data_IF_149717004654
#
_entry.id   IF_149717004654
#
_cell.length_a   1.000
_cell.length_b   1.000
_cell.length_c   1.000
_cell.angle_alpha   90.00
_cell.angle_beta   90.00
_cell.angle_gamma   90.00
#
_symmetry.space_group_name_H-M   'P 1'
#
loop_
_entity.id
_entity.type
_entity.pdbx_description
1 polymer ?
#
# COMPACT_ATOMS: atom_id res chain seq x y z
N UNK A 1 -21.84 -3.80 -15.09
CA UNK A 1 -20.40 -3.93 -14.19
C UNK A 1 -19.70 -4.49 -15.42
N UNK A 2 -18.39 -4.03 -15.59
CA UNK A 2 -17.49 -3.73 -15.99
C UNK A 2 -17.13 -5.63 -16.47
N UNK A 3 -16.89 -6.49 -17.11
CA UNK A 3 -16.62 -7.67 -17.29
C UNK A 3 -15.53 -8.51 -16.28
N UNK A 4 -14.57 -7.55 -16.21
CA UNK A 4 -13.27 -7.43 -15.45
C UNK A 4 -13.27 -7.83 -13.82
N UNK A 5 -14.34 -6.31 -13.46
CA UNK A 5 -15.20 -6.72 -12.08
C UNK A 5 -15.74 -7.66 -11.83
N UNK A 6 -16.83 -8.28 -12.80
CA UNK A 6 -17.56 -9.18 -12.12
C UNK A 6 -16.42 -10.42 -11.33
N UNK A 7 -15.62 -10.68 -11.72
CA UNK A 7 -14.78 -11.77 -11.45
C UNK A 7 -13.94 -11.28 -9.77
N UNK A 8 -14.47 -10.53 -9.60
CA UNK A 8 -14.11 -10.02 -8.44
C UNK A 8 -14.88 -9.55 -7.32
N UNK A 9 -16.41 -9.60 -7.91
CA UNK A 9 -17.56 -9.95 -7.41
C UNK A 9 -17.68 -11.05 -6.40
N UNK A 10 -18.90 -10.90 -5.43
CA UNK A 10 -18.72 -12.14 -3.99
C UNK A 10 -18.95 -11.27 -2.88
N UNK A 11 -19.74 -12.54 -2.30
CA UNK A 11 -19.65 -12.30 -0.52
C UNK A 11 -19.11 -12.64 0.30
N UNK A 12 -17.49 -13.80 -0.03
CA UNK A 12 -16.82 -14.32 1.13
C UNK A 12 -15.25 -12.73 1.04
N UNK A 13 -15.47 -12.39 2.38
CA UNK A 13 -14.32 -11.03 2.37
C UNK A 13 -13.27 -12.27 2.88
N UNK A 14 -12.88 -13.27 2.90
CA UNK A 14 -12.22 -14.09 3.29
C UNK A 14 -11.36 -14.82 2.07
N UNK A 15 -12.04 -14.40 1.32
CA UNK A 15 -11.34 -14.71 0.17
C UNK A 15 -10.89 -14.26 -0.49
N UNK A 16 -9.96 -13.84 -1.60
CA UNK A 16 -9.34 -12.97 -2.85
C UNK A 16 -10.32 -13.21 -3.76
N UNK A 17 -11.03 -14.41 -4.62
CA UNK A 17 -11.75 -14.89 -5.30
C UNK A 17 -10.67 -15.04 -5.89
N UNK A 18 -11.43 -14.22 -7.60
CA UNK A 18 -10.71 -14.61 -8.76
C UNK A 18 -9.88 -13.27 -9.00
N UNK A 19 -8.65 -12.53 -8.02
CA UNK A 19 -7.73 -11.88 -7.82
C UNK A 19 -6.36 -12.26 -8.81
N UNK A 20 -6.31 -13.10 -8.80
CA UNK A 20 -5.41 -13.74 -9.53
C UNK A 20 -4.90 -13.55 -10.81
N UNK A 21 -6.55 -13.92 -11.54
CA UNK A 21 -6.72 -14.15 -12.70
C UNK A 21 -7.66 -12.89 -13.22
N UNK A 22 -7.52 -11.91 -12.28
CA UNK A 22 -7.36 -10.53 -13.03
C UNK A 22 -6.01 -9.71 -13.24
N UNK A 23 -4.94 -10.55 -11.88
CA UNK A 23 -3.96 -10.05 -12.65
C UNK A 23 -3.13 -10.15 -13.78
N UNK A 24 -3.45 -11.59 -14.04
CA UNK A 24 -3.29 -12.18 -15.19
C UNK A 24 -3.70 -11.62 -16.53
N UNK A 25 -5.03 -10.97 -16.53
CA UNK A 25 -5.39 -10.56 -17.45
C UNK A 25 -4.88 -9.32 -17.71
N UNK A 26 -4.68 -8.75 -16.68
CA UNK A 26 -4.44 -6.79 -17.04
C UNK A 26 -2.78 -6.88 -17.39
N UNK A 27 -2.53 -7.92 -16.80
CA UNK A 27 -0.79 -8.09 -17.91
C UNK A 27 -0.62 -8.56 -18.96
N UNK A 28 -1.43 -9.50 -19.55
CA UNK A 28 -1.86 -9.30 -20.87
C UNK A 28 -2.43 -8.12 -21.68
N UNK A 29 -3.54 -7.92 -20.81
CA UNK A 29 -4.29 -6.31 -21.61
C UNK A 29 -4.32 -5.44 -20.48
N UNK A 30 -3.23 -4.39 -20.74
CA UNK A 30 -2.48 -3.22 -19.77
C UNK A 30 -4.09 -1.84 -19.72
N UNK A 31 -5.30 -2.12 -20.86
CA UNK A 31 -5.88 -1.52 -21.14
C UNK A 31 -7.03 -1.68 -20.04
N UNK A 32 -7.37 -2.59 -19.67
CA UNK A 32 -7.66 -2.95 -18.38
C UNK A 32 -7.70 -2.57 -17.07
N UNK A 33 -6.77 -2.48 -16.88
CA UNK A 33 -5.99 -1.63 -15.50
C UNK A 33 -6.66 -0.70 -14.99
N UNK A 34 -7.22 0.53 -15.64
CA UNK A 34 -8.37 1.83 -15.07
C UNK A 34 -9.51 1.03 -14.60
N UNK A 35 -10.19 0.13 -14.96
CA UNK A 35 -11.73 -0.55 -14.62
C UNK A 35 -10.96 -1.11 -13.33
N UNK A 36 -10.32 -1.81 -13.20
CA UNK A 36 -9.64 -2.78 -11.74
C UNK A 36 -9.00 -1.49 -10.58
N UNK A 37 -8.25 -0.55 -10.97
CA UNK A 37 -8.54 0.53 -10.24
C UNK A 37 -9.79 1.22 -10.08
N UNK A 38 -10.69 1.72 -10.71
CA UNK A 38 -12.17 2.07 -10.40
C UNK A 38 -12.40 0.94 -9.22
N UNK A 39 -12.51 -0.24 -9.25
CA UNK A 39 -12.52 -1.46 -8.65
C UNK A 39 -12.95 -0.98 -7.08
N UNK A 40 -11.62 -0.12 -6.74
CA UNK A 40 -11.07 0.06 -5.58
C UNK A 40 -12.04 1.06 -4.41
N UNK A 41 -13.30 1.83 -5.54
CA UNK A 41 -13.72 2.82 -5.15
C UNK A 41 -15.20 2.53 -4.91
N UNK A 42 -15.47 1.33 -5.60
CA UNK A 42 -16.87 0.80 -5.41
C UNK A 42 -17.36 0.65 -4.26
N UNK A 43 -18.87 1.04 -4.01
CA UNK A 43 -19.78 0.63 -2.89
C UNK A 43 -19.80 -0.78 -2.17
N UNK A 44 -19.69 -1.88 -3.14
CA UNK A 44 -19.19 -3.30 -2.48
C UNK A 44 -17.84 -3.42 -1.68
N UNK A 45 -17.83 -3.48 -0.46
CA UNK A 45 -16.45 -3.80 0.38
C UNK A 45 -15.85 -5.20 -0.38
N UNK A 46 -16.06 -5.73 -0.60
CA UNK A 46 -15.69 -7.39 -0.99
C UNK A 46 -15.00 -7.06 -2.37
N UNK A 47 -15.39 -6.22 -3.37
CA UNK A 47 -14.79 -5.76 -4.45
C UNK A 47 -13.69 -5.08 -4.19
N UNK A 48 -13.81 -3.66 -3.48
CA UNK A 48 -12.81 -3.30 -3.23
C UNK A 48 -11.90 -3.62 -2.72
N UNK A 49 -11.70 -4.77 -2.05
CA UNK A 49 -10.74 -5.59 -1.11
C UNK A 49 -10.37 -6.29 -2.32
N UNK A 50 -11.01 -7.09 -3.09
CA UNK A 50 -10.54 -7.41 -4.02
C UNK A 50 -9.59 -6.70 -5.32
N UNK A 51 -10.38 -5.68 -5.73
CA UNK A 51 -9.63 -5.04 -6.42
C UNK A 51 -8.28 -4.15 -6.01
N UNK A 52 -8.47 -3.53 -4.26
CA UNK A 52 -7.21 -3.36 -4.47
C UNK A 52 -5.74 -4.46 -4.22
N UNK A 53 -5.92 -6.14 -3.79
CA UNK A 53 -5.04 -7.18 -3.97
C UNK A 53 -4.91 -7.35 -5.38
N UNK A 54 -5.34 -6.78 -6.33
CA UNK A 54 -5.33 -7.12 -7.61
C UNK A 54 -4.60 -5.96 -8.34
N UNK A 55 -4.67 -4.68 -7.71
CA UNK A 55 -3.79 -3.21 -8.05
C UNK A 55 -2.44 -3.59 -7.44
N UNK A 56 -2.65 -3.78 -6.28
CA UNK A 56 -1.15 -4.10 -5.72
C UNK A 56 -0.53 -4.78 -6.19
N UNK A 57 -0.38 -6.42 -6.83
CA UNK A 57 0.24 -7.25 -7.36
C UNK A 57 0.84 -6.53 -8.25
N UNK A 58 -0.45 -6.24 -9.48
CA UNK A 58 -0.36 -6.02 -10.43
C UNK A 58 1.00 -4.91 -10.25
N UNK A 59 0.72 -3.67 -9.65
CA UNK A 59 1.97 -2.63 -9.41
C UNK A 59 3.28 -2.49 -8.66
N UNK A 60 3.08 -3.77 -8.16
CA UNK A 60 4.27 -4.51 -7.84
C UNK A 60 5.30 -4.51 -8.73
N UNK A 61 5.03 -5.07 -10.02
CA UNK A 61 5.82 -5.08 -11.05
C UNK A 61 5.50 -4.57 -12.39
N UNK A 62 4.76 -3.49 -12.30
CA UNK A 62 4.50 -2.58 -13.46
C UNK A 62 3.96 -1.22 -12.28
N UNK A 63 4.68 -0.47 -11.84
CA UNK A 63 4.64 0.72 -10.67
C UNK A 63 4.54 1.72 -11.47
N UNK A 64 4.51 1.95 -12.80
CA UNK A 64 4.62 2.68 -13.73
C UNK A 64 2.85 3.10 -14.13
N UNK A 65 1.79 2.17 -13.89
CA UNK A 65 0.54 2.01 -14.17
C UNK A 65 0.12 3.13 -12.51
N UNK A 66 0.37 3.10 -11.61
CA UNK A 66 -0.01 4.29 -11.05
C UNK A 66 0.03 5.43 -11.31
N UNK A 67 0.43 5.86 -12.50
CA UNK A 67 1.53 7.05 -12.22
C UNK A 67 0.24 8.06 -12.80
N UNK A 68 -0.75 8.09 -13.38
CA UNK A 68 -1.77 8.59 -14.07
C UNK A 68 -3.04 8.62 -12.68
N UNK A 69 -3.10 7.81 -11.87
CA UNK A 69 -3.54 7.52 -10.51
C UNK A 69 -3.15 7.73 -9.29
N UNK A 70 -1.98 8.76 -9.28
CA UNK A 70 -1.41 8.99 -7.88
C UNK A 70 -2.10 10.10 -7.39
N UNK A 71 -2.87 10.76 -7.74
CA UNK A 71 -3.61 11.87 -7.05
C UNK A 71 -5.08 10.94 -6.01
N UNK A 72 -5.20 10.27 -7.53
CA UNK A 72 -7.15 9.58 -6.82
C UNK A 72 -6.29 8.66 -5.90
N UNK A 73 -5.38 7.78 -5.46
CA UNK A 73 -4.60 6.59 -4.74
C UNK A 73 -4.67 7.55 -3.44
N UNK A 74 -3.70 9.04 -3.57
CA UNK A 74 -3.74 9.58 -2.25
C UNK A 74 -4.90 9.90 -1.73
N UNK A 75 -5.65 11.01 -2.39
CA UNK A 75 -6.54 11.49 -1.72
C UNK A 75 -8.20 10.99 -1.81
N UNK A 76 -8.50 9.19 -2.70
CA UNK A 76 -9.97 9.19 -2.34
C UNK A 76 -9.44 7.46 -1.69
N UNK A 77 -9.09 7.12 -2.26
CA UNK A 77 -8.62 5.31 -2.30
C UNK A 77 -7.63 5.30 -0.74
N UNK A 78 -6.80 6.22 -0.46
CA UNK A 78 -5.91 5.88 1.17
C UNK A 78 -7.07 6.54 2.08
N UNK A 79 -8.25 7.26 1.55
CA UNK A 79 -8.90 7.51 2.85
C UNK A 79 -9.50 6.92 2.93
N UNK A 80 -10.86 5.26 2.38
CA UNK A 80 -11.49 4.94 2.33
C UNK A 80 -10.73 4.33 3.90
N UNK A 81 -11.89 3.73 4.86
CA UNK A 81 -11.89 3.22 6.20
C UNK A 81 -12.24 1.57 5.97
N UNK A 82 -11.54 0.69 5.48
CA UNK A 82 -11.40 -0.63 5.65
C UNK A 82 -9.63 -1.20 5.29
N UNK A 83 -9.69 -1.91 6.43
CA UNK A 83 -8.16 -2.34 6.85
C UNK A 83 -7.87 -3.15 5.38
N UNK A 84 -8.40 -4.12 4.53
CA UNK A 84 -7.88 -4.64 3.45
C UNK A 84 -8.12 -3.56 2.38
N UNK A 85 -8.48 -2.33 1.76
CA UNK A 85 -7.82 -1.80 1.06
C UNK A 85 -6.54 -0.81 1.19
N UNK A 86 -6.48 -0.35 2.98
CA UNK A 86 -5.39 0.46 3.20
C UNK A 86 -3.93 -0.20 3.65
N UNK A 87 -3.97 -1.59 3.87
CA UNK A 87 -3.04 -2.42 3.90
C UNK A 87 -2.15 -2.57 2.46
N UNK A 88 -3.19 -2.60 1.40
CA UNK A 88 -2.91 -3.19 -0.12
C UNK A 88 -1.97 -1.40 -0.66
N UNK A 89 -3.06 -0.26 -0.31
CA UNK A 89 -2.49 1.24 -0.31
C UNK A 89 -1.25 1.58 0.03
N UNK A 90 -0.84 1.24 1.44
CA UNK A 90 0.56 1.34 2.27
C UNK A 90 1.42 0.97 1.16
N UNK A 91 1.33 -0.20 0.68
CA UNK A 91 2.54 -0.86 -0.59
C UNK A 91 2.25 -0.59 -1.64
N UNK A 92 1.43 0.33 -1.63
CA UNK A 92 1.83 1.21 -3.65
C UNK A 92 2.30 2.73 -3.66
N UNK A 93 2.03 3.45 -2.12
CA UNK A 93 2.13 4.83 -1.63
C UNK A 93 3.73 4.45 -1.42
N UNK A 94 4.49 3.72 -1.29
CA UNK A 94 6.19 3.80 -1.31
C UNK A 94 6.51 3.69 -2.94
N UNK A 95 5.82 3.11 -3.77
CA UNK A 95 5.78 2.70 -5.09
C UNK A 95 5.84 3.86 -5.92
N UNK A 96 5.05 4.79 -5.32
CA UNK A 96 4.71 6.26 -6.45
C UNK A 96 5.95 7.14 -6.52
N UNK A 97 6.20 7.74 -8.02
CA UNK A 97 6.94 8.83 -8.43
C UNK A 97 6.43 10.19 -7.43
N UNK A 98 7.00 10.41 -6.37
CA UNK A 98 6.44 11.52 -5.61
C UNK A 98 7.27 12.89 -5.81
N UNK A 99 6.79 14.16 -6.01
CA UNK A 99 7.68 15.09 -5.73
C UNK A 99 7.80 15.38 -3.87
N UNK A 100 8.96 15.87 -3.56
CA UNK A 100 8.98 16.33 -2.26
C UNK A 100 7.84 16.48 -1.63
N UNK A 101 6.65 17.60 -1.79
CA UNK A 101 5.78 17.67 -1.06
C UNK A 101 4.34 16.40 -1.23
N UNK A 102 4.64 16.01 -2.04
CA UNK A 102 3.67 14.64 -1.96
C UNK A 102 4.39 13.81 -1.11
N UNK A 103 5.84 13.70 -0.85
CA UNK A 103 6.34 12.68 -0.75
C UNK A 103 5.91 12.74 1.16
N UNK A 104 5.90 13.88 1.41
CA UNK A 104 5.74 14.52 2.71
C UNK A 104 4.41 14.11 3.24
N UNK A 105 3.31 14.27 2.34
CA UNK A 105 1.76 13.83 2.32
C UNK A 105 1.51 12.58 2.81
N UNK A 106 2.15 11.72 1.91
CA UNK A 106 2.72 10.28 1.89
C UNK A 106 3.03 9.88 3.56
N UNK A 107 4.04 10.03 4.01
CA UNK A 107 4.72 10.10 5.05
C UNK A 107 3.48 10.45 6.31
N UNK A 108 2.44 11.35 6.15
CA UNK A 108 1.52 12.15 7.51
C UNK A 108 0.70 11.16 6.95
N UNK A 109 0.35 10.71 5.62
CA UNK A 109 -0.90 9.58 5.66
C UNK A 109 -0.37 8.43 6.33
N UNK A 110 0.82 7.65 5.89
CA UNK A 110 1.16 6.56 7.12
C UNK A 110 1.89 6.83 8.34
N UNK A 111 1.87 7.63 8.57
CA UNK A 111 1.88 8.43 10.38
C UNK A 111 0.19 8.09 10.78
N UNK A 112 -0.96 8.47 10.60
CA UNK A 112 -1.92 8.09 10.09
C UNK A 112 -2.41 6.36 10.22
N UNK A 113 -1.68 5.81 9.57
CA UNK A 113 -2.26 4.41 9.07
C UNK A 113 -1.73 3.39 10.50
N UNK A 114 -0.44 4.09 11.13
CA UNK A 114 0.21 3.50 12.34
C UNK A 114 -0.77 3.39 13.42
N UNK A 115 -1.76 4.28 13.59
CA UNK A 115 -2.43 4.49 14.30
C UNK A 115 -3.80 3.51 14.52
N UNK A 116 -4.02 2.62 12.83
CA UNK A 116 -4.94 1.61 12.87
C UNK A 116 -5.21 0.70 13.41
N UNK A 117 -6.86 0.02 13.75
CA UNK A 117 -6.90 -0.88 14.46
C UNK A 117 -6.19 -2.03 14.10
N UNK A 118 -6.24 -2.53 12.98
CA UNK A 118 -5.44 -3.33 12.46
C UNK A 118 -3.85 -3.74 12.61
N UNK A 119 -3.23 -4.43 13.22
CA UNK A 119 -1.94 -5.08 13.33
C UNK A 119 -1.32 -4.77 11.61
N UNK A 120 -2.48 -5.53 10.80
CA UNK A 120 -1.68 -5.74 9.30
C UNK A 120 -1.27 -4.03 8.79
N UNK A 121 -2.17 -3.48 8.89
CA UNK A 121 -2.15 -2.14 8.37
C UNK A 121 -0.87 -1.57 9.13
N UNK A 122 -0.62 -1.19 10.05
CA UNK A 122 0.42 -0.40 10.85
C UNK A 122 1.77 -1.24 10.65
N UNK A 123 1.90 -3.36 9.66
CA UNK A 123 2.99 -3.55 9.74
C UNK A 123 3.29 -3.25 8.15
N UNK A 124 2.54 -3.04 7.45
CA UNK A 124 2.51 -1.95 6.12
C UNK A 124 2.84 -1.06 6.15
N UNK A 125 2.37 -0.04 6.83
CA UNK A 125 3.28 1.43 6.91
C UNK A 125 4.08 1.68 7.30
N UNK A 126 5.05 0.48 8.50
CA UNK A 126 6.04 0.71 9.11
C UNK A 126 6.55 0.41 7.70
N UNK A 127 6.50 -0.73 6.75
CA UNK A 127 7.21 -0.96 6.02
C UNK A 127 7.12 0.13 4.32
N UNK A 128 6.21 0.80 4.35
CA UNK A 128 6.19 1.69 3.37
C UNK A 128 7.14 2.84 3.81
N UNK A 129 6.99 3.51 5.00
CA UNK A 129 7.71 4.37 5.61
C UNK A 129 9.87 4.30 5.49
N UNK A 130 10.07 2.85 5.57
CA UNK A 130 11.13 2.38 5.77
C UNK A 130 11.61 2.43 4.11
N UNK A 131 10.28 2.01 3.21
CA UNK A 131 11.26 2.20 2.11
C UNK A 131 10.99 3.53 1.54
N UNK A 132 10.27 4.32 1.60
CA UNK A 132 10.52 6.07 1.61
C UNK A 132 11.63 6.24 2.33
N UNK A 133 12.38 5.80 3.37
CA UNK A 133 13.28 6.41 4.06
C UNK A 133 15.24 5.77 3.69
N UNK A 134 14.42 4.72 2.62
CA UNK A 134 15.80 4.59 1.78
C UNK A 134 15.46 5.48 0.42
N UNK A 135 14.61 6.12 -0.16
CA UNK A 135 14.63 7.14 -1.41
C UNK A 135 14.97 8.29 -0.89
N UNK A 136 14.29 9.25 0.33
CA UNK A 136 14.60 10.17 0.70
C UNK A 136 15.53 10.36 1.83
N UNK A 137 16.79 11.12 1.65
CA UNK A 137 17.72 11.40 2.55
C UNK A 137 17.43 12.62 3.68
N UNK A 138 16.66 13.88 3.07
CA UNK A 138 16.01 14.31 4.04
C UNK A 138 15.20 13.52 5.31
N UNK A 139 14.02 13.05 4.98
CA UNK A 139 12.90 12.30 5.50
C UNK A 139 13.77 11.00 6.50
N UNK A 140 14.62 10.59 6.08
CA UNK A 140 15.08 9.22 6.84
C UNK A 140 15.66 9.46 8.10
N UNK A 141 16.31 10.87 8.73
CA UNK A 141 16.44 10.93 10.29
C UNK A 141 15.26 10.59 10.68
N UNK A 142 14.00 11.42 10.91
CA UNK A 142 12.91 11.80 11.26
C UNK A 142 11.73 10.33 11.53
N UNK A 143 11.58 8.90 10.28
CA UNK A 143 11.30 8.51 9.88
C UNK A 143 11.93 6.96 10.69
N UNK A 144 13.19 6.96 10.59
CA UNK A 144 14.11 6.06 11.87
C UNK A 144 13.84 6.25 13.17
N UNK A 145 14.09 7.61 13.56
CA UNK A 145 13.43 7.64 14.86
C UNK A 145 11.64 7.58 15.13
N UNK A 146 10.94 7.05 14.61
CA UNK A 146 9.59 7.03 14.30
C UNK A 146 9.59 5.06 14.58
N UNK A 147 10.35 4.77 13.50
CA UNK A 147 10.64 3.23 13.52
C UNK A 147 11.24 2.54 14.42
N UNK A 148 12.05 2.98 15.00
CA UNK A 148 12.62 2.93 16.46
C UNK A 148 11.57 2.84 17.70
N UNK A 149 11.00 4.16 17.57
CA UNK A 149 10.08 3.83 18.81
C UNK A 149 9.01 2.69 18.40
N UNK A 150 8.67 2.68 17.40
CA UNK A 150 7.62 1.48 17.07
C UNK A 150 7.70 0.43 17.39
N UNK A 151 9.48 -0.07 17.14
CA UNK A 151 9.95 -1.24 17.42
C UNK A 151 10.34 -1.71 18.80
N UNK A 152 10.41 -0.11 19.68
CA UNK A 152 10.39 -0.43 21.48
C UNK A 152 9.28 -0.95 21.83
N UNK A 153 8.49 0.01 21.31
CA UNK A 153 6.85 0.07 22.03
C UNK A 153 5.38 -0.45 21.29
N UNK A 154 5.62 -1.14 20.21
CA UNK A 154 4.84 -1.58 19.64
C UNK A 154 4.29 -2.92 19.83
N UNK A 155 3.14 -4.24 18.96
CA UNK A 155 2.94 -4.59 19.07
C UNK A 155 4.02 -6.12 18.72
N UNK A 156 4.03 -7.22 19.14
CA UNK A 156 5.38 -8.03 19.24
C UNK A 156 5.34 -7.81 17.57
N UNK A 157 4.36 -7.94 16.09
CA UNK A 157 4.38 -8.20 14.84
C UNK A 157 4.92 -6.71 14.84
N UNK A 158 4.83 -5.27 14.89
CA UNK A 158 5.86 -4.31 15.06
C UNK A 158 7.17 -3.93 15.21
N UNK A 159 7.33 -4.70 16.57
CA UNK A 159 8.35 -5.11 17.10
C UNK A 159 9.50 -6.03 16.17
N UNK A 160 9.18 -7.06 16.10
CA UNK A 160 9.86 -8.27 14.53
C UNK A 160 9.96 -7.24 12.99
N UNK A 161 8.81 -6.24 12.84
CA UNK A 161 8.80 -6.41 11.59
C UNK A 161 10.14 -4.99 11.20
N UNK A 162 9.63 -3.96 12.66
CA UNK A 162 10.73 -3.03 12.82
C UNK A 162 12.18 -2.93 13.16
N UNK A 163 12.71 -4.48 13.84
CA UNK A 163 13.58 -4.85 14.08
C UNK A 163 14.57 -5.14 12.36
N UNK A 164 13.62 -6.31 11.70
CA UNK A 164 13.91 -6.40 10.42
C UNK A 164 14.48 -4.79 9.17
N UNK A 165 13.32 -4.31 9.50
CA UNK A 165 13.30 -2.78 8.88
C UNK A 165 14.69 -1.93 8.81
N UNK A 166 15.05 -1.70 10.30
CA UNK A 166 15.85 -1.01 10.37
C UNK A 166 17.62 -1.96 10.42
N UNK A 167 17.35 -3.08 10.28
CA UNK A 167 18.64 -4.02 10.19
C UNK A 167 18.97 -3.56 8.89
N UNK A 168 17.96 -3.87 7.78
CA UNK A 168 18.13 -3.29 6.27
C UNK A 168 18.53 -1.98 6.18
N UNK A 169 18.04 -0.95 6.82
CA UNK A 169 18.28 0.58 6.62
C UNK A 169 19.77 0.80 7.31
N UNK A 170 20.53 0.00 8.01
CA UNK A 170 21.48 0.20 8.75
C UNK A 170 22.61 -0.21 7.43
N UNK A 171 21.93 -1.39 7.17
CA UNK A 171 23.27 -2.17 5.97
C UNK A 171 23.32 -1.24 4.82
N UNK A 172 22.53 -0.48 4.58
CA UNK A 172 22.31 0.08 3.07
C UNK A 172 22.91 1.68 3.25
N UNK A 173 23.09 2.24 4.43
CA UNK A 173 23.60 3.15 4.94
C UNK A 173 24.98 3.66 5.47
N UNK A 174 25.43 2.56 6.56
CA UNK A 174 26.22 2.18 6.84
C UNK A 174 27.42 2.11 6.85
N UNK A 175 27.64 1.48 4.65
CA UNK A 175 28.61 2.01 4.08
C UNK A 175 28.92 2.81 3.46
#
# INVERSE_FOLDING_TARGET
MNPILQKLAGADRRSIGRSDEVVTEVLAEPALFDAVFEGMLAADAVLRMRAADAVEKITAQHPEYLRPYKNKLIRQVARIDQPEVRWHVAQMLSRLDLTRAERRRVVDLLAEYLQDQSKIVRTFAMQALADIAEQDADLRPSILMQLQELTRTGSPAMQSRGRKLLAKLARKFDT
#
